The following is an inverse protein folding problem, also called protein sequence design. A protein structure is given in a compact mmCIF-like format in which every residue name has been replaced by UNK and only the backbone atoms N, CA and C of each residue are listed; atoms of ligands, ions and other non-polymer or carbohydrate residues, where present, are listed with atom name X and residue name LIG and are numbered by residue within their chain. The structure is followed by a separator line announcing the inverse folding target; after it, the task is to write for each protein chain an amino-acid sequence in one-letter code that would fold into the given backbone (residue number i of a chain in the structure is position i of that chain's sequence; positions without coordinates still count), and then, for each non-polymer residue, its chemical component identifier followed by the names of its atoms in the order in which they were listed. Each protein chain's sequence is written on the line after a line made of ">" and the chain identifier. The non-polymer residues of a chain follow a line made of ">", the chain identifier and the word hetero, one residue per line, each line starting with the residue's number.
data_IF_082499478094
#
_entry.id   IF_082499478094
#
_cell.length_a   1.000
_cell.length_b   1.000
_cell.length_c   1.000
_cell.angle_alpha   90.00
_cell.angle_beta   90.00
_cell.angle_gamma   90.00
#
_symmetry.space_group_name_H-M   'P 1'
#
loop_
_entity.id
_entity.type
_entity.pdbx_description
1 polymer ?
#
# COMPACT_ATOMS: atom_id res chain seq x y z
N UNK A 1 -5.86 21.37 -15.64
CA UNK A 1 -6.32 20.55 -14.65
C UNK A 1 -5.89 20.45 -13.65
N UNK A 2 -6.85 20.21 -12.77
CA UNK A 2 -7.03 20.35 -11.15
C UNK A 2 -5.69 19.79 -10.73
N UNK A 3 -4.91 19.70 -9.88
CA UNK A 3 -3.76 18.97 -9.11
C UNK A 3 -4.60 19.03 -7.38
N UNK A 4 -5.29 17.82 -7.40
CA UNK A 4 -6.01 17.15 -5.92
C UNK A 4 -4.29 17.05 -5.30
N UNK A 5 -4.30 17.76 -4.03
CA UNK A 5 -3.39 17.45 -3.25
C UNK A 5 -3.44 16.06 -2.63
N UNK A 6 -4.35 15.48 -2.49
CA UNK A 6 -4.95 13.95 -1.97
C UNK A 6 -4.09 13.21 -2.66
N UNK A 7 -4.22 13.42 -4.23
CA UNK A 7 -4.03 12.76 -5.01
C UNK A 7 -2.53 12.31 -5.52
N UNK A 8 -1.87 13.48 -5.54
CA UNK A 8 -0.45 13.60 -5.29
C UNK A 8 0.42 13.27 -4.16
N UNK A 9 -0.61 13.00 -2.69
CA UNK A 9 -0.22 12.17 -1.42
C UNK A 9 -0.33 10.75 -1.96
N UNK A 10 -1.11 10.62 -2.26
CA UNK A 10 -1.87 8.71 -2.19
C UNK A 10 -0.51 8.53 -3.32
N UNK A 11 0.02 9.07 -4.69
CA UNK A 11 1.07 8.73 -4.90
C UNK A 11 2.34 8.65 -5.15
N UNK A 12 2.50 9.46 -4.18
CA UNK A 12 3.84 9.86 -3.96
C UNK A 12 3.96 8.43 -2.72
N UNK A 13 3.29 8.12 -1.81
CA UNK A 13 3.39 7.19 -1.24
C UNK A 13 3.09 6.01 -1.36
N UNK A 14 2.48 5.45 -2.68
CA UNK A 14 2.44 4.54 -3.66
C UNK A 14 3.86 3.84 -4.17
N UNK A 15 4.68 5.24 -4.77
CA UNK A 15 6.03 5.06 -5.34
C UNK A 15 6.86 4.60 -4.45
N UNK A 16 6.77 5.45 -3.10
CA UNK A 16 8.07 4.72 -1.88
C UNK A 16 7.51 3.28 -1.72
N UNK A 17 5.92 2.81 -1.71
CA UNK A 17 6.01 1.46 -1.41
C UNK A 17 6.43 0.47 -2.95
N UNK A 18 6.26 1.13 -3.75
CA UNK A 18 6.92 0.34 -4.95
C UNK A 18 8.31 0.07 -5.10
N UNK A 19 9.01 1.23 -4.72
CA UNK A 19 10.65 1.09 -4.79
C UNK A 19 10.83 0.18 -3.28
N UNK A 20 10.08 0.65 -2.35
CA UNK A 20 10.45 -0.95 -0.97
C UNK A 20 10.54 -2.18 -1.73
N UNK A 21 9.47 -2.34 -2.83
CA UNK A 21 9.21 -4.03 -3.21
C UNK A 21 10.42 -4.26 -4.57
N UNK A 22 11.44 -3.21 -4.92
CA UNK A 22 12.14 -3.20 -6.02
C UNK A 22 11.02 -3.50 -7.47
N UNK A 23 9.92 -2.36 -7.07
CA UNK A 23 8.88 -2.81 -8.24
C UNK A 23 8.17 -3.70 -8.58
N UNK A 24 8.66 -5.23 -7.63
CA UNK A 24 8.21 -6.33 -8.01
C UNK A 24 6.78 -6.47 -7.28
N UNK A 25 5.92 -6.76 -7.96
CA UNK A 25 4.54 -6.90 -7.52
C UNK A 25 4.00 -8.06 -6.52
N UNK A 26 4.94 -9.28 -6.43
CA UNK A 26 5.19 -10.37 -5.96
C UNK A 26 5.55 -10.12 -4.43
N UNK A 27 6.74 -9.29 -4.19
CA UNK A 27 7.11 -8.81 -2.53
C UNK A 27 6.36 -8.04 -2.28
N UNK A 28 5.40 -6.57 -3.57
CA UNK A 28 4.39 -5.92 -2.90
C UNK A 28 3.22 -6.38 -1.94
N UNK A 29 3.03 -7.63 -2.59
CA UNK A 29 1.39 -8.27 -1.95
C UNK A 29 2.42 -9.01 -0.82
N UNK A 30 3.57 -9.59 -0.54
CA UNK A 30 3.72 -10.36 0.94
C UNK A 30 3.90 -9.00 1.73
N UNK A 31 4.79 -7.70 1.19
CA UNK A 31 4.83 -6.68 2.77
C UNK A 31 3.75 -6.18 2.62
N UNK A 32 2.24 -6.01 2.08
CA UNK A 32 0.82 -5.78 2.48
C UNK A 32 0.54 -6.84 3.65
N UNK A 33 0.44 -8.43 3.03
CA UNK A 33 -0.14 -9.35 4.02
C UNK A 33 0.75 -9.00 5.49
N UNK A 34 2.14 -8.91 5.51
CA UNK A 34 3.06 -9.06 6.32
C UNK A 34 2.41 -8.14 7.35
N UNK A 35 2.21 -6.10 7.10
CA UNK A 35 1.84 -5.63 7.14
C UNK A 35 0.47 -5.95 8.37
N UNK A 36 -0.57 -6.33 7.37
CA UNK A 36 -1.89 -6.93 7.71
C UNK A 36 -1.99 -8.12 8.86
N UNK A 37 -0.57 -8.56 9.11
CA UNK A 37 -0.74 -9.93 10.34
C UNK A 37 0.18 -8.86 11.48
N UNK A 38 0.72 -7.78 11.48
CA UNK A 38 1.10 -6.94 12.46
C UNK A 38 0.19 -6.63 12.98
N UNK A 39 -0.92 -6.04 12.37
CA UNK A 39 -2.07 -5.47 12.99
C UNK A 39 -3.43 -6.04 13.62
N UNK A 40 -2.86 -6.33 14.87
CA UNK A 40 -4.03 -7.01 15.84
C UNK A 40 -5.24 -6.51 15.40
N UNK A 41 -5.97 -6.08 14.85
CA UNK A 41 -7.28 -6.06 14.25
C UNK A 41 -7.67 -6.38 13.01
N UNK A 42 -8.82 -6.90 13.14
CA UNK A 42 -9.21 -7.33 11.56
C UNK A 42 -10.22 -6.12 11.05
N UNK A 43 -9.75 -5.96 9.94
CA UNK A 43 -10.83 -4.63 9.37
C UNK A 43 -12.06 -4.83 8.51
N UNK A 44 -11.51 -6.41 7.90
CA UNK A 44 -12.71 -6.83 7.09
C UNK A 44 -13.06 -8.46 7.37
N UNK A 45 -14.18 -8.92 7.31
CA UNK A 45 -14.29 -10.28 7.13
C UNK A 45 -14.71 -10.88 5.66
N UNK A 46 -14.13 -11.74 5.39
CA UNK A 46 -14.88 -12.78 4.17
C UNK A 46 -16.24 -12.58 4.05
N UNK A 47 -17.70 -12.48 3.78
CA UNK A 47 -18.67 -13.05 3.37
C UNK A 47 -18.76 -14.42 2.90
#
# INVERSE_FOLDING_TARGET
>A
MWKDPIVQEVRKAGEELAKKANYDMHIFFQNLRTNEKKQDYRIVSRN
#
